data_IF_777602411286
#
_entry.id   IF_777602411286
#
_cell.length_a   1.000
_cell.length_b   1.000
_cell.length_c   1.000
_cell.angle_alpha   90.00
_cell.angle_beta   90.00
_cell.angle_gamma   90.00
#
_symmetry.space_group_name_H-M   'P 1'
#
loop_
_entity.id
_entity.type
_entity.pdbx_description
1 polymer ?
#
# COMPACT_ATOMS: atom_id res chain seq x y z
N UNK A 1 19.04 2.07 -17.08
CA UNK A 1 17.35 0.80 -17.18
C UNK A 1 18.27 -0.16 -17.36
N UNK A 2 18.94 -0.17 -18.28
CA UNK A 2 19.67 -1.48 -19.25
C UNK A 2 19.98 -2.53 -18.39
N UNK A 3 20.64 -2.29 -17.28
CA UNK A 3 20.87 -3.39 -16.36
C UNK A 3 19.66 -4.17 -15.76
N UNK A 4 18.96 -3.82 -14.91
CA UNK A 4 17.67 -4.15 -14.64
C UNK A 4 16.88 -4.73 -16.14
N UNK A 5 16.80 -4.39 -17.32
CA UNK A 5 15.92 -5.05 -18.32
C UNK A 5 16.68 -6.03 -18.67
N UNK A 6 18.08 -6.31 -19.07
CA UNK A 6 19.14 -7.28 -18.96
C UNK A 6 18.71 -8.63 -17.83
N UNK A 7 18.73 -8.00 -16.74
CA UNK A 7 17.94 -9.16 -15.75
C UNK A 7 16.63 -9.83 -15.77
N UNK A 8 15.39 -9.07 -16.19
CA UNK A 8 14.27 -9.09 -16.76
C UNK A 8 14.66 -10.67 -17.51
N UNK A 9 14.90 -10.16 -18.92
CA UNK A 9 15.16 -10.83 -20.50
C UNK A 9 15.78 -12.06 -19.92
N UNK A 10 17.09 -12.24 -18.66
CA UNK A 10 18.10 -13.30 -18.62
C UNK A 10 17.04 -14.35 -17.61
N UNK A 11 15.81 -14.07 -17.40
CA UNK A 11 14.94 -15.01 -16.37
C UNK A 11 13.65 -15.22 -17.24
N UNK A 12 13.75 -15.08 -18.78
CA UNK A 12 12.69 -15.41 -19.29
C UNK A 12 11.51 -14.36 -18.99
N UNK A 13 11.82 -12.88 -18.47
CA UNK A 13 10.98 -11.96 -18.52
C UNK A 13 10.83 -11.08 -19.73
N UNK A 14 9.68 -10.43 -20.08
CA UNK A 14 9.54 -9.38 -20.86
C UNK A 14 9.52 -8.04 -20.01
N UNK A 15 10.59 -6.97 -20.54
CA UNK A 15 10.86 -6.26 -19.59
C UNK A 15 9.82 -5.17 -20.41
N UNK A 16 9.53 -5.31 -21.44
CA UNK A 16 8.03 -4.35 -22.00
C UNK A 16 6.66 -4.97 -21.75
N UNK A 17 6.11 -5.53 -21.44
CA UNK A 17 5.18 -6.50 -21.23
C UNK A 17 4.39 -5.82 -19.82
N UNK A 18 3.15 -5.68 -20.39
CA UNK A 18 2.23 -4.81 -19.64
C UNK A 18 1.90 -5.67 -17.80
N UNK A 19 2.22 -4.83 -16.84
CA UNK A 19 1.86 -5.41 -15.69
C UNK A 19 0.09 -5.70 -15.22
N UNK A 20 0.37 -7.05 -14.53
CA UNK A 20 -1.27 -7.24 -14.08
C UNK A 20 -1.99 -5.55 -13.49
N UNK A 21 -3.34 -5.84 -13.89
CA UNK A 21 -4.04 -4.99 -13.19
C UNK A 21 -5.10 -5.07 -12.41
N UNK A 22 -5.24 -4.81 -10.87
CA UNK A 22 -6.65 -5.32 -10.56
C UNK A 22 -7.97 -5.00 -11.63
N UNK A 23 -8.98 -5.51 -11.19
CA UNK A 23 -10.50 -5.12 -12.01
C UNK A 23 -10.95 -4.20 -11.39
N UNK A 24 -10.91 -4.19 -9.79
CA UNK A 24 -11.81 -3.65 -9.02
C UNK A 24 -10.86 -2.44 -8.07
N UNK A 25 -11.26 -1.13 -7.41
CA UNK A 25 -10.52 -0.36 -6.94
C UNK A 25 -11.22 0.35 -5.95
N UNK A 26 -11.08 0.68 -4.46
CA UNK A 26 -11.81 1.03 -3.71
C UNK A 26 -10.79 2.53 -3.09
N UNK A 27 -11.37 3.59 -3.15
CA UNK A 27 -10.44 5.07 -2.95
C UNK A 27 -10.90 5.07 -1.39
N UNK A 28 -9.90 5.10 -0.43
CA UNK A 28 -10.22 5.33 1.16
C UNK A 28 -9.91 7.22 0.74
N UNK A 29 -10.84 7.96 1.65
CA UNK A 29 -10.43 9.39 1.89
C UNK A 29 -9.82 9.99 3.26
N UNK A 30 -9.39 10.82 3.38
CA UNK A 30 -9.40 11.35 4.97
C UNK A 30 -10.54 11.75 5.47
N UNK A 31 -10.68 11.34 6.71
CA UNK A 31 -12.08 12.09 7.47
C UNK A 31 -11.93 13.27 7.57
N UNK A 32 -10.71 13.91 8.14
CA UNK A 32 -10.52 15.39 8.60
C UNK A 32 -9.49 15.66 7.69
N UNK A 33 -9.12 17.08 7.82
CA UNK A 33 -7.42 17.99 7.61
C UNK A 33 -6.38 17.54 8.47
N UNK A 34 -5.11 17.86 8.42
CA UNK A 34 -4.28 17.90 9.20
C UNK A 34 -2.84 17.56 8.62
N UNK A 35 -1.89 16.99 9.84
CA UNK A 35 -0.37 16.40 9.74
C UNK A 35 -1.01 15.08 9.46
N UNK A 36 -0.63 13.75 9.07
CA UNK A 36 -0.47 12.23 8.86
C UNK A 36 0.30 12.18 10.06
N UNK A 37 0.07 11.67 11.52
CA UNK A 37 1.52 11.86 12.16
C UNK A 37 2.07 10.13 12.06
N UNK A 38 0.80 9.10 11.79
CA UNK A 38 1.29 7.95 12.17
C UNK A 38 0.24 6.94 10.92
N UNK A 39 1.30 5.80 10.35
CA UNK A 39 0.53 5.40 9.64
C UNK A 39 1.30 3.57 10.14
N UNK A 40 0.18 2.95 10.75
CA UNK A 40 0.55 1.40 11.08
C UNK A 40 0.53 0.59 9.85
N UNK A 41 1.65 0.50 8.96
CA UNK A 41 2.39 -0.56 8.35
C UNK A 41 1.68 -2.10 8.59
N UNK A 42 1.57 -2.32 9.70
CA UNK A 42 1.21 -3.88 10.32
C UNK A 42 -0.63 -4.35 9.83
N UNK A 43 -1.18 -2.85 9.68
CA UNK A 43 -2.69 -2.55 9.48
C UNK A 43 -3.01 -2.84 7.81
N UNK A 44 -2.05 -2.05 7.43
CA UNK A 44 -1.75 -1.59 6.01
C UNK A 44 -1.37 -3.04 4.95
N UNK A 45 -0.45 -3.76 5.55
CA UNK A 45 -0.02 -4.99 5.46
C UNK A 45 -0.74 -6.55 5.53
N UNK A 46 -1.31 -6.63 6.31
CA UNK A 46 -2.44 -7.27 6.33
C UNK A 46 -3.77 -6.73 5.83
N UNK A 47 -4.31 -5.42 5.50
CA UNK A 47 -5.41 -5.45 4.43
C UNK A 47 -4.80 -5.62 3.31
N UNK A 48 -3.49 -5.60 2.59
CA UNK A 48 -3.52 -5.67 1.07
C UNK A 48 -3.36 -6.85 1.23
N UNK A 49 -2.79 -8.41 2.02
CA UNK A 49 -2.82 -9.48 2.31
C UNK A 49 -4.45 -10.14 2.25
N UNK A 50 -5.10 -9.37 2.56
CA UNK A 50 -6.53 -9.95 2.58
C UNK A 50 -7.28 -9.38 1.02
N UNK A 51 -6.79 -8.66 0.54
CA UNK A 51 -7.63 -7.57 -0.44
C UNK A 51 -7.24 -9.05 -1.72
N UNK A 52 -5.51 -10.13 -1.86
CA UNK A 52 -5.30 -10.85 -2.42
C UNK A 52 -4.02 -10.97 -2.47
N UNK A 53 -3.09 -9.82 -2.19
CA UNK A 53 -1.49 -9.70 -2.37
C UNK A 53 -0.54 -10.55 -1.59
N UNK A 54 -1.35 -11.43 -1.16
CA UNK A 54 -0.47 -12.60 -0.71
C UNK A 54 -1.18 -14.27 -0.04
N UNK A 55 -0.74 -14.85 0.35
CA UNK A 55 -1.31 -16.23 0.59
C UNK A 55 -1.02 -16.58 1.95
N UNK A 56 -2.28 -17.33 2.08
CA UNK A 56 -2.65 -17.91 3.35
C UNK A 56 -1.67 -19.28 3.60
N UNK A 57 -1.65 -20.23 2.55
CA UNK A 57 -0.74 -21.19 2.89
C UNK A 57 0.22 -21.48 1.77
N UNK A 58 1.10 -22.21 1.85
CA UNK A 58 2.22 -22.72 0.40
C UNK A 58 1.26 -23.31 -0.53
N UNK A 59 1.88 -22.54 -1.49
CA UNK A 59 1.30 -22.92 -2.75
C UNK A 59 -0.11 -22.74 -3.73
N UNK A 60 -1.06 -21.31 -2.58
CA UNK A 60 -1.66 -20.61 -3.34
C UNK A 60 -0.87 -19.80 -3.99
N UNK A 61 -2.56 -19.38 -4.81
CA UNK A 61 -2.25 -18.30 -6.16
C UNK A 61 -2.43 -16.74 -5.44
N UNK A 62 -1.25 -15.95 -5.90
CA UNK A 62 -1.91 -14.68 -5.60
C UNK A 62 -2.48 -13.57 -6.39
N UNK A 63 -2.84 -12.51 -6.26
CA UNK A 63 -3.62 -11.58 -7.58
C UNK A 63 -2.02 -10.78 -7.78
N UNK A 64 -1.65 -10.97 -8.60
CA UNK A 64 -0.50 -10.28 -9.01
C UNK A 64 -1.01 -8.45 -8.85
N UNK A 65 -2.35 -7.89 -9.29
CA UNK A 65 -2.63 -6.62 -9.61
C UNK A 65 -3.06 -6.13 -8.07
N UNK A 66 -3.50 -7.10 -6.80
CA UNK A 66 -3.97 -6.53 -5.47
C UNK A 66 -2.44 -5.66 -4.69
N UNK A 67 -3.17 -4.63 -3.84
CA UNK A 67 -2.79 -4.43 -3.45
C UNK A 67 -3.18 -2.69 -2.42
N UNK A 68 -2.24 -2.09 -1.80
CA UNK A 68 -2.67 -0.48 -1.40
C UNK A 68 -1.94 0.26 -2.49
N UNK A 69 -2.03 1.14 -3.22
CA UNK A 69 -1.59 2.51 -3.32
C UNK A 69 -1.77 3.53 -2.51
N UNK A 70 -0.55 4.07 -1.61
CA UNK A 70 -0.53 4.97 -0.59
C UNK A 70 -0.46 6.59 -1.37
N UNK A 71 -1.30 7.34 -1.44
CA UNK A 71 -1.23 8.76 -1.89
C UNK A 71 -0.59 9.73 -0.51
N UNK A 72 -0.64 9.82 0.50
CA UNK A 72 -0.13 10.42 1.45
C UNK A 72 0.49 9.69 2.25
N UNK A 73 1.66 10.04 2.88
CA UNK A 73 2.40 9.36 4.15
C UNK A 73 2.67 9.89 5.13
N UNK A 74 3.13 9.73 6.77
CA UNK A 74 3.51 10.48 7.64
C UNK A 74 3.97 11.26 7.47
N UNK A 75 3.59 12.67 7.88
CA UNK A 75 4.71 14.47 7.41
C UNK A 75 3.62 14.92 6.49
N UNK A 76 2.89 14.15 5.57
CA UNK A 76 2.70 15.29 4.78
C UNK A 76 1.22 15.74 5.45
N UNK A 77 1.03 16.91 4.76
CA UNK A 77 -0.73 17.47 4.83
C UNK A 77 -1.33 16.68 4.12
N UNK A 78 -2.81 16.54 5.03
CA UNK A 78 -3.92 16.08 4.02
C UNK A 78 -5.02 16.85 4.01
N UNK A 79 -6.19 16.89 3.35
CA UNK A 79 -7.61 17.71 3.77
C UNK A 79 -8.26 16.61 3.54
N UNK A 80 -9.17 16.94 4.57
CA UNK A 80 -10.71 15.85 4.55
C UNK A 80 -11.07 15.58 2.85
N UNK A 81 -11.45 14.49 2.82
CA UNK A 81 -12.13 14.10 1.62
C UNK A 81 -11.16 13.85 0.62
N UNK A 82 -9.82 14.36 1.01
CA UNK A 82 -8.18 14.00 -0.31
C UNK A 82 -8.49 12.43 -0.39
N UNK A 83 -7.88 11.44 -0.73
CA UNK A 83 -7.70 10.11 -1.43
C UNK A 83 -6.37 10.06 -0.32
N UNK A 84 -5.93 8.82 0.61
CA UNK A 84 -5.43 8.85 1.66
C UNK A 84 -4.66 7.51 0.80
N UNK A 85 -5.30 6.21 0.56
CA UNK A 85 -5.28 5.58 -0.43
C UNK A 85 -6.16 4.60 -0.99
N UNK A 86 -5.49 3.98 -2.23
CA UNK A 86 -6.18 3.32 -3.31
C UNK A 86 -6.07 1.46 -2.72
N UNK A 87 -7.25 1.00 -2.43
CA UNK A 87 -7.01 -0.19 -2.36
C UNK A 87 -7.58 -1.21 -3.87
N UNK A 88 -6.65 -2.51 -4.42
CA UNK A 88 -7.12 -3.03 -5.57
C UNK A 88 -7.24 -4.25 -5.03
N UNK A 89 -7.48 -5.08 -6.23
CA UNK A 89 -8.41 -6.59 -5.93
C UNK A 89 -9.35 -6.60 -7.56
N UNK A 90 -8.89 -8.14 -7.75
CA UNK A 90 -10.21 -8.85 -8.54
C UNK A 90 -11.53 -8.83 -8.01
N UNK A 91 -11.75 -8.55 -6.68
CA UNK A 91 -12.78 -9.36 -5.66
C UNK A 91 -13.33 -9.05 -4.80
N UNK A 92 -14.08 -7.95 -5.55
CA UNK A 92 -15.15 -6.50 -4.72
C UNK A 92 -15.56 -7.25 -3.23
N UNK A 93 -15.83 -8.43 -2.79
CA UNK A 93 -15.95 -8.20 -1.87
C UNK A 93 -15.39 -8.50 -0.40
N UNK A 94 -13.82 -8.72 -1.26
CA UNK A 94 -13.06 -8.51 -0.27
C UNK A 94 -12.53 -7.37 -0.09
N UNK A 95 -13.30 -6.23 -0.04
CA UNK A 95 -12.86 -4.48 0.35
C UNK A 95 -13.46 -4.31 2.17
N UNK A 96 -14.44 -5.28 1.62
CA UNK A 96 -15.52 -4.74 3.40
C UNK A 96 -14.44 -4.94 4.48
N UNK A 97 -13.60 -6.56 4.45
CA UNK A 97 -12.94 -7.27 5.88
C UNK A 97 -11.33 -6.21 5.30
N UNK A 98 -11.09 -5.56 4.61
CA UNK A 98 -9.85 -4.97 4.16
C UNK A 98 -9.72 -3.79 4.96
N UNK A 99 -11.11 -3.47 4.56
CA UNK A 99 -11.27 -1.42 5.17
C UNK A 99 -11.68 -1.64 6.49
N UNK A 100 -12.48 -2.63 7.33
CA UNK A 100 -12.41 -2.95 8.57
C UNK A 100 -10.92 -3.13 9.54
N UNK A 101 -9.91 -3.94 8.61
CA UNK A 101 -8.30 -3.96 9.29
C UNK A 101 -8.03 -2.46 9.23
N UNK A 102 -8.12 -1.31 8.23
CA UNK A 102 -7.64 -0.32 8.07
C UNK A 102 -8.14 0.42 9.22
N UNK A 103 -9.15 0.39 10.28
CA UNK A 103 -9.94 1.24 10.74
C UNK A 103 -8.91 1.89 12.13
N UNK A 104 -8.36 2.98 12.03
CA UNK A 104 -7.69 3.48 12.92
C UNK A 104 -5.90 3.27 12.23
N UNK A 105 -6.07 3.13 10.95
CA UNK A 105 -4.76 2.62 10.48
C UNK A 105 -3.56 4.11 10.19
N UNK A 106 -4.63 5.15 10.56
CA UNK A 106 -3.77 6.39 10.00
C UNK A 106 -4.30 7.25 11.26
N UNK A 107 -3.17 8.06 11.42
CA UNK A 107 -3.65 9.22 12.39
C UNK A 107 -3.53 10.26 11.35
N UNK A 108 -4.64 10.93 11.77
CA UNK A 108 -4.37 12.66 11.34
C UNK A 108 -4.41 13.73 12.57
N UNK A 109 -3.84 15.20 12.76
CA UNK A 109 -3.70 15.56 13.67
C UNK A 109 -3.41 17.26 12.99
N UNK A 110 -4.52 17.66 13.65
CA UNK A 110 -4.46 19.79 13.32
C UNK A 110 -3.35 20.29 13.63
N UNK A 111 -2.14 21.02 12.86
CA UNK A 111 -0.53 21.38 13.42
C UNK A 111 0.14 20.24 13.98
N UNK A 112 -0.33 19.17 13.34
CA UNK A 112 0.39 18.10 14.39
C UNK A 112 2.37 17.90 13.71
N UNK A 113 3.02 17.21 14.26
CA UNK A 113 4.28 17.33 13.95
C UNK A 113 4.84 15.93 13.82
N UNK A 114 5.83 15.48 13.03
CA UNK A 114 5.88 13.95 12.63
C UNK A 114 7.64 14.20 13.27
N UNK A 115 8.46 12.72 14.69
CA UNK A 115 9.32 12.94 14.21
C UNK A 115 9.82 11.49 13.40
N UNK A 116 9.85 11.79 12.17
CA UNK A 116 10.36 11.11 11.11
C UNK A 116 12.33 10.25 11.88
N UNK A 117 12.32 9.04 12.07
CA UNK A 117 13.82 8.34 12.17
C UNK A 117 13.98 8.33 11.01
N UNK A 118 15.65 8.62 11.00
CA UNK A 118 16.13 8.30 10.08
C UNK A 118 16.03 7.16 9.06
N UNK A 119 16.13 7.02 7.51
CA UNK A 119 15.37 5.82 6.97
C UNK A 119 16.55 4.46 7.35
N UNK A 120 17.56 4.77 7.69
CA UNK A 120 18.84 3.96 8.13
C UNK A 120 19.19 4.56 9.22
N UNK A 121 18.67 3.93 10.87
CA UNK A 121 19.23 3.84 11.51
C UNK A 121 20.80 3.85 12.14
N UNK A 122 21.38 2.86 11.44
CA UNK A 122 22.81 2.26 12.14
C UNK A 122 23.25 1.26 10.77
N UNK A 123 24.62 1.22 11.01
CA UNK A 123 24.67 -0.05 10.08
C UNK A 123 26.24 -0.68 10.90
N UNK A 124 25.73 -2.07 10.98
CA UNK A 124 26.29 -2.79 12.02
C UNK A 124 27.43 -3.77 10.85
N UNK A 125 28.76 -3.63 11.53
CA UNK A 125 30.20 -4.08 10.88
C UNK A 125 30.32 -5.06 11.63
#
# INVERSE_FOLDING_TARGET
MDHWRRMISAQGGDPDAALPQAKETHVVTAHESGIITTMDAMKVGVSAWRLGAGRSKQGEKVQAGAGIELHAKPGDHITAGAPLMTLHTDEPARFERALEILQGAVTIIEGGTVNRLPLILERII
#
